data_IF_250648758530
#
_entry.id   IF_250648758530
#
_cell.length_a   1.000
_cell.length_b   1.000
_cell.length_c   1.000
_cell.angle_alpha   90.00
_cell.angle_beta   90.00
_cell.angle_gamma   90.00
#
_symmetry.space_group_name_H-M   'P 1'
#
loop_
_entity.id
_entity.type
_entity.pdbx_description
1 polymer ?
#
# COMPACT_ATOMS: atom_id res chain seq x y z
N UNK A 1 -32.39 9.00 -69.51
CA UNK A 1 -31.11 8.13 -68.62
C UNK A 1 -30.76 8.77 -68.24
N UNK A 2 -30.84 8.27 -66.26
CA UNK A 2 -30.47 8.97 -65.74
C UNK A 2 -29.14 8.05 -64.76
N UNK A 3 -27.86 8.17 -64.68
CA UNK A 3 -27.18 7.79 -63.84
C UNK A 3 -27.30 7.72 -62.75
N UNK A 4 -27.39 6.54 -61.68
CA UNK A 4 -27.35 6.82 -60.10
C UNK A 4 -26.05 6.06 -60.00
N UNK A 5 -24.90 7.24 -59.13
CA UNK A 5 -23.77 6.64 -58.70
C UNK A 5 -23.97 6.36 -57.18
N UNK A 6 -23.98 4.79 -57.25
CA UNK A 6 -23.87 4.22 -55.81
C UNK A 6 -22.42 4.48 -55.06
N UNK A 7 -22.25 5.49 -54.02
CA UNK A 7 -21.62 5.73 -53.23
C UNK A 7 -21.44 4.37 -52.19
N UNK A 8 -20.12 3.32 -51.56
CA UNK A 8 -20.06 2.81 -51.20
C UNK A 8 -19.37 3.13 -50.02
N UNK A 9 -19.60 3.31 -48.60
CA UNK A 9 -19.36 4.35 -47.74
C UNK A 9 -18.55 3.34 -47.34
N UNK A 10 -17.62 2.55 -47.38
CA UNK A 10 -16.26 1.25 -46.70
C UNK A 10 -16.10 2.40 -45.13
N UNK A 11 -16.86 1.88 -43.81
CA UNK A 11 -16.95 2.08 -42.57
C UNK A 11 -14.87 1.54 -42.06
N UNK A 12 -14.09 2.31 -42.13
CA UNK A 12 -12.89 1.75 -40.85
C UNK A 12 -13.89 1.39 -39.33
N UNK A 13 -13.34 0.18 -39.31
CA UNK A 13 -13.87 -0.27 -38.15
C UNK A 13 -12.39 -0.22 -37.18
N UNK A 14 -12.35 0.55 -36.18
CA UNK A 14 -11.11 1.42 -35.79
C UNK A 14 -11.37 -0.03 -34.44
N UNK A 15 -10.55 -0.91 -34.62
CA UNK A 15 -10.12 -2.18 -33.47
C UNK A 15 -9.73 -1.18 -32.18
N UNK A 16 -10.35 -0.71 -31.70
CA UNK A 16 -9.97 -0.49 -30.19
C UNK A 16 -9.34 -1.51 -29.43
N UNK A 17 -7.77 -2.60 -29.46
CA UNK A 17 -7.15 -3.32 -28.92
C UNK A 17 -7.58 -2.49 -27.26
N UNK A 18 -7.90 -3.23 -26.44
CA UNK A 18 -8.12 -3.01 -25.69
C UNK A 18 -6.28 -3.69 -24.81
N UNK A 19 -5.57 -2.78 -24.31
CA UNK A 19 -4.49 -3.06 -23.86
C UNK A 19 -4.76 -4.21 -22.20
N UNK A 20 -4.02 -5.65 -22.75
CA UNK A 20 -4.27 -6.17 -21.93
C UNK A 20 -3.92 -6.05 -20.57
N UNK A 21 -4.53 -6.80 -19.39
CA UNK A 21 -3.94 -6.50 -17.88
C UNK A 21 -2.50 -6.81 -17.64
N UNK A 22 -1.66 -5.84 -17.08
CA UNK A 22 -0.02 -6.41 -16.77
C UNK A 22 -0.46 -8.01 -16.15
N UNK A 23 0.66 -8.84 -16.55
CA UNK A 23 1.18 -9.78 -15.40
C UNK A 23 1.79 -9.56 -14.20
N UNK A 24 1.24 -9.28 -13.01
CA UNK A 24 1.82 -8.80 -11.62
C UNK A 24 1.94 -10.18 -10.76
N UNK A 25 1.44 -11.46 -11.24
CA UNK A 25 1.20 -12.90 -10.85
C UNK A 25 3.27 -13.12 -10.40
N UNK A 26 2.97 -13.25 -9.33
CA UNK A 26 4.77 -14.58 -8.58
C UNK A 26 5.16 -14.07 -7.43
N UNK A 27 5.95 -13.98 -6.95
CA UNK A 27 6.71 -13.52 -5.96
C UNK A 27 7.79 -12.43 -6.24
N UNK A 28 8.03 -11.19 -4.95
CA UNK A 28 8.51 -10.00 -5.61
C UNK A 28 9.29 -9.84 -4.05
N UNK A 29 10.23 -9.26 -4.16
CA UNK A 29 11.43 -8.39 -3.07
C UNK A 29 11.80 -7.06 -3.29
N UNK A 30 11.60 -6.18 -2.35
CA UNK A 30 11.74 -5.15 -2.87
C UNK A 30 13.76 -5.15 -3.01
N UNK A 31 13.68 -4.12 -3.96
CA UNK A 31 14.90 -3.76 -4.92
C UNK A 31 15.22 -2.84 -4.79
N UNK A 32 16.34 -2.22 -3.42
CA UNK A 32 16.40 -1.23 -2.84
C UNK A 32 15.55 -0.10 -2.27
N UNK A 33 16.04 1.03 -1.65
CA UNK A 33 15.32 1.70 -0.72
C UNK A 33 14.00 2.64 -1.60
N UNK A 34 13.59 2.63 -2.71
CA UNK A 34 12.74 3.98 -3.08
C UNK A 34 13.39 4.87 -3.23
N UNK A 35 12.03 5.92 -3.38
CA UNK A 35 12.28 7.17 -3.56
C UNK A 35 10.92 8.08 -3.21
N UNK A 36 11.08 9.24 -2.44
CA UNK A 36 10.02 9.84 -2.00
C UNK A 36 9.95 11.25 -2.26
N UNK A 37 8.75 11.74 -2.21
CA UNK A 37 8.30 13.25 -2.19
C UNK A 37 8.89 13.81 -1.21
N UNK A 38 9.31 14.86 -1.22
CA UNK A 38 9.55 16.03 -0.22
C UNK A 38 7.97 16.11 0.61
N UNK A 39 7.57 15.56 1.90
CA UNK A 39 6.94 15.64 2.67
C UNK A 39 6.47 17.09 3.30
N UNK A 40 5.66 18.10 2.95
CA UNK A 40 5.12 18.86 3.39
C UNK A 40 3.63 18.56 4.29
N UNK A 41 4.24 19.05 5.63
CA UNK A 41 2.16 18.90 6.49
C UNK A 41 2.15 19.97 6.78
N UNK A 42 0.48 20.18 6.81
CA UNK A 42 -0.21 21.43 7.15
C UNK A 42 0.13 21.55 8.78
N UNK A 43 -0.26 22.32 9.29
CA UNK A 43 -0.35 22.75 10.68
C UNK A 43 -1.12 21.93 11.53
N UNK A 44 -1.98 21.16 11.29
CA UNK A 44 -2.15 19.96 11.82
C UNK A 44 -1.28 18.80 11.97
N UNK A 45 -1.02 18.48 10.33
CA UNK A 45 -0.29 17.35 10.70
C UNK A 45 1.19 17.45 11.39
N UNK A 46 1.15 18.79 11.38
CA UNK A 46 2.36 18.79 12.14
C UNK A 46 2.25 18.90 13.52
N UNK A 47 1.19 19.26 14.38
CA UNK A 47 0.42 19.14 15.72
C UNK A 47 0.53 17.71 16.00
N UNK A 48 0.08 16.99 15.04
CA UNK A 48 -0.33 15.41 15.09
C UNK A 48 1.37 14.59 15.56
N UNK A 49 2.50 15.25 14.26
CA UNK A 49 3.64 14.56 14.38
C UNK A 49 4.34 14.93 15.65
N UNK A 50 4.06 16.02 16.00
CA UNK A 50 4.81 16.84 17.03
C UNK A 50 4.53 16.20 18.40
N UNK A 51 3.28 15.18 18.75
CA UNK A 51 2.66 14.63 19.91
C UNK A 51 3.16 12.55 19.78
N UNK A 52 4.13 12.32 18.35
CA UNK A 52 4.53 11.46 18.29
C UNK A 52 5.50 10.66 19.25
N UNK A 53 4.91 9.66 19.36
CA UNK A 53 6.37 8.89 20.42
C UNK A 53 6.52 7.40 19.63
N UNK A 54 7.86 7.47 19.01
CA UNK A 54 8.02 6.16 17.93
C UNK A 54 7.96 4.72 19.27
N UNK A 55 8.52 4.79 20.53
CA UNK A 55 8.46 3.84 21.50
C UNK A 55 6.96 3.71 21.96
N UNK A 56 5.98 4.54 21.77
CA UNK A 56 4.66 4.54 22.31
C UNK A 56 3.76 3.79 21.22
N UNK A 57 3.51 4.76 19.98
CA UNK A 57 2.92 4.99 19.09
C UNK A 57 2.84 4.20 17.45
N UNK A 58 4.61 3.41 17.64
CA UNK A 58 4.30 2.54 16.79
C UNK A 58 3.30 1.40 16.39
N UNK A 59 2.74 1.17 15.56
CA UNK A 59 2.06 0.33 15.83
C UNK A 59 2.42 -1.33 15.58
N UNK A 60 3.39 -1.47 14.97
CA UNK A 60 4.11 -2.60 14.40
C UNK A 60 4.81 -3.12 16.14
N UNK A 61 5.05 -2.64 17.24
CA UNK A 61 5.32 -2.92 18.32
C UNK A 61 4.34 -4.08 19.14
N UNK A 62 3.37 -3.60 18.25
CA UNK A 62 1.78 -4.49 18.49
C UNK A 62 1.32 -5.48 17.50
N UNK A 63 2.23 -5.78 16.92
CA UNK A 63 2.17 -6.44 15.73
C UNK A 63 1.39 -6.29 14.33
N UNK A 64 0.71 -4.24 14.68
CA UNK A 64 -0.15 -3.74 13.98
C UNK A 64 0.29 -3.45 12.76
N UNK A 65 -0.04 -3.38 11.21
CA UNK A 65 0.94 -2.80 10.44
C UNK A 65 0.32 -1.14 10.37
N UNK A 66 1.56 -0.54 10.00
CA UNK A 66 0.91 0.97 10.37
C UNK A 66 -0.11 1.14 9.21
N UNK A 67 0.61 1.06 8.00
CA UNK A 67 0.00 1.63 6.67
C UNK A 67 0.63 0.05 5.45
N UNK A 68 0.05 0.63 4.08
CA UNK A 68 0.42 -0.13 2.98
C UNK A 68 1.82 -0.09 2.60
N UNK A 69 1.91 1.37 2.87
CA UNK A 69 3.48 1.92 2.17
C UNK A 69 4.61 1.17 2.88
N UNK A 70 4.18 0.98 4.05
CA UNK A 70 4.86 0.93 5.31
C UNK A 70 5.54 -1.16 5.50
N UNK A 71 4.20 -1.63 4.66
CA UNK A 71 4.22 -2.83 4.22
C UNK A 71 5.17 -3.36 3.25
N UNK A 72 4.63 -2.64 2.01
CA UNK A 72 5.46 -2.58 0.83
C UNK A 72 7.30 -2.16 1.18
N UNK A 73 7.44 -1.19 1.51
CA UNK A 73 9.01 -0.89 1.63
C UNK A 73 9.71 -1.86 2.51
N UNK A 74 9.38 -2.98 3.07
CA UNK A 74 10.07 -3.84 3.68
C UNK A 74 11.25 -5.13 3.11
N UNK A 75 12.67 -3.81 3.44
CA UNK A 75 13.52 -5.13 2.91
C UNK A 75 13.54 -6.38 3.36
N UNK A 76 13.89 -7.50 2.25
CA UNK A 76 13.79 -9.08 2.88
C UNK A 76 12.53 -9.47 2.87
N UNK A 77 11.32 -8.83 2.88
CA UNK A 77 10.32 -9.74 3.26
C UNK A 77 9.42 -9.83 1.87
N UNK A 78 9.04 -10.85 1.51
CA UNK A 78 8.56 -11.34 0.19
C UNK A 78 7.00 -11.19 0.06
N UNK A 79 6.72 -10.93 -1.15
CA UNK A 79 5.34 -10.43 -1.82
C UNK A 79 4.54 -11.15 -2.70
N UNK A 80 3.60 -11.60 -2.19
CA UNK A 80 2.61 -12.54 -3.02
C UNK A 80 1.81 -12.06 -3.84
N UNK A 81 1.74 -11.55 -4.90
CA UNK A 81 0.39 -10.92 -6.16
C UNK A 81 0.06 -12.65 -6.66
N UNK A 82 -1.36 -12.64 -6.58
CA UNK A 82 -2.07 -13.29 -6.85
C UNK A 82 -3.32 -13.01 -7.82
N UNK A 83 -3.68 -13.13 -9.51
CA UNK A 83 -4.79 -11.87 -10.33
C UNK A 83 -5.37 -12.64 -10.59
N UNK A 84 -7.24 -12.68 -10.95
CA UNK A 84 -8.25 -13.52 -11.29
C UNK A 84 -8.87 -12.14 -11.78
N UNK A 85 -10.03 -12.67 -12.47
CA UNK A 85 -11.04 -12.03 -13.01
C UNK A 85 -11.65 -10.75 -12.35
N UNK A 86 -11.84 -11.35 -11.12
CA UNK A 86 -12.76 -11.07 -10.12
C UNK A 86 -11.94 -9.87 -8.69
N UNK A 87 -10.72 -10.39 -9.04
CA UNK A 87 -10.11 -9.63 -7.81
C UNK A 87 -8.54 -10.19 -7.76
N UNK A 88 -7.69 -9.04 -6.97
CA UNK A 88 -6.09 -9.12 -7.05
C UNK A 88 -5.72 -10.01 -5.44
N UNK A 89 -5.69 -10.65 -4.85
CA UNK A 89 -4.89 -11.07 -3.84
C UNK A 89 -3.12 -10.99 -3.72
N UNK A 90 -3.02 -9.99 -2.59
CA UNK A 90 -1.79 -9.53 -2.52
C UNK A 90 -1.36 -10.21 -0.89
N UNK A 91 -0.41 -11.11 -1.00
CA UNK A 91 0.30 -12.08 0.74
C UNK A 91 1.76 -10.98 0.76
N UNK A 92 1.40 -10.46 2.00
CA UNK A 92 2.74 -10.22 2.45
C UNK A 92 3.40 -10.77 3.49
N UNK A 93 4.44 -11.53 3.51
CA UNK A 93 5.31 -12.34 4.50
C UNK A 93 5.34 -11.36 5.56
N UNK A 94 5.50 -10.07 5.96
CA UNK A 94 5.03 -8.94 6.92
C UNK A 94 4.05 -9.04 7.82
N UNK A 95 4.06 -9.56 9.03
CA UNK A 95 2.86 -9.56 10.04
C UNK A 95 1.63 -10.70 9.05
N UNK A 96 1.97 -11.56 8.24
CA UNK A 96 1.56 -12.52 7.78
C UNK A 96 0.31 -11.86 7.26
N UNK A 97 0.14 -11.18 6.36
CA UNK A 97 -1.29 -10.41 6.09
C UNK A 97 -1.60 -10.61 4.44
N UNK A 98 -2.81 -10.85 4.41
CA UNK A 98 -3.70 -11.08 3.17
C UNK A 98 -4.23 -10.36 2.37
N UNK A 99 -4.66 -9.49 2.07
CA UNK A 99 -5.36 -8.05 0.60
C UNK A 99 -6.13 -8.82 -0.07
N UNK A 100 -7.43 -8.80 0.24
CA UNK A 100 -7.95 -9.33 -0.45
C UNK A 100 -8.68 -7.77 -1.17
N UNK A 101 -8.58 -7.52 -2.99
CA UNK A 101 -8.79 -6.63 -3.50
C UNK A 101 -9.62 -6.44 -4.72
N UNK A 102 -10.91 -6.28 -4.56
CA UNK A 102 -11.99 -6.82 -5.57
C UNK A 102 -11.82 -6.16 -7.43
N UNK A 103 -11.97 -6.57 -8.20
CA UNK A 103 -11.73 -5.73 -9.53
C UNK A 103 -13.24 -5.27 -9.61
N UNK A 104 -13.10 -3.76 -9.87
CA UNK A 104 -14.58 -2.88 -10.08
C UNK A 104 -14.03 -1.60 -9.69
N UNK A 105 -15.18 -1.05 -9.35
CA UNK A 105 -15.11 0.71 -9.12
C UNK A 105 -15.45 0.72 -7.56
N UNK A 106 -15.15 2.10 -7.23
CA UNK A 106 -16.25 2.32 -5.61
C UNK A 106 -17.08 1.68 -5.39
N UNK A 107 -18.16 0.67 -6.37
CA UNK A 107 -19.23 0.33 -5.74
C UNK A 107 -18.73 -0.88 -4.87
N UNK A 108 -17.46 -1.64 -5.44
CA UNK A 108 -17.21 -2.96 -5.55
C UNK A 108 -16.33 -2.65 -3.67
N UNK A 109 -16.59 -1.73 -3.20
CA UNK A 109 -15.30 -1.71 -1.58
C UNK A 109 -16.33 -2.15 -0.71
N UNK A 110 -15.63 -2.77 0.04
CA UNK A 110 -16.81 -3.00 1.46
C UNK A 110 -16.39 -1.92 2.42
N UNK A 111 -17.38 -1.95 3.48
CA UNK A 111 -17.23 -1.42 4.88
C UNK A 111 -15.56 -1.63 5.73
N UNK A 112 -15.70 -2.90 5.29
CA UNK A 112 -14.85 -3.73 5.85
C UNK A 112 -13.11 -3.66 5.25
N UNK A 113 -12.14 -3.42 6.39
CA UNK A 113 -10.86 -3.56 5.41
C UNK A 113 -10.41 -4.62 5.10
N UNK A 114 -9.59 -4.41 4.01
CA UNK A 114 -9.40 -5.08 2.75
C UNK A 114 -8.35 -6.00 3.41
N UNK A 115 -7.67 -5.90 4.12
CA UNK A 115 -6.45 -6.51 4.92
C UNK A 115 -6.72 -7.16 6.04
N UNK A 116 -6.62 -8.40 5.85
CA UNK A 116 -6.21 -9.09 7.60
C UNK A 116 -5.00 -9.91 7.72
N UNK A 117 -4.81 -10.55 8.58
CA UNK A 117 -3.75 -11.94 9.01
C UNK A 117 -3.92 -12.97 8.76
N UNK A 118 -3.57 -14.17 8.82
CA UNK A 118 -3.66 -15.54 8.69
C UNK A 118 -4.77 -15.83 9.39
N UNK A 119 -4.90 -15.45 11.34
CA UNK A 119 -5.57 -15.78 12.29
C UNK A 119 -6.83 -14.79 11.82
N UNK A 120 -7.03 -14.00 11.07
CA UNK A 120 -8.23 -13.15 10.83
C UNK A 120 -9.00 -12.01 11.47
N UNK A 121 -7.72 -11.63 12.12
CA UNK A 121 -7.38 -10.03 12.32
C UNK A 121 -7.35 -8.95 11.29
N UNK A 122 -8.37 -8.01 11.06
CA UNK A 122 -8.76 -7.26 10.05
C UNK A 122 -7.76 -5.82 10.96
N UNK A 123 -7.37 -5.10 9.92
CA UNK A 123 -6.65 -3.96 10.12
C UNK A 123 -7.27 -2.58 9.41
N UNK A 124 -7.76 -2.06 10.18
CA UNK A 124 -8.40 -0.91 9.79
C UNK A 124 -7.16 -0.15 9.14
N UNK A 125 -5.90 0.05 9.19
CA UNK A 125 -5.03 0.77 9.39
C UNK A 125 -4.75 0.91 7.59
N UNK A 126 -5.07 -0.18 6.94
CA UNK A 126 -4.47 -0.33 5.83
C UNK A 126 -5.84 -0.14 4.83
N UNK A 127 -7.32 0.21 5.53
CA UNK A 127 -8.36 0.41 4.53
C UNK A 127 -9.02 -0.49 4.13
N UNK A 128 -10.40 -0.01 3.19
CA UNK A 128 -10.75 -0.52 2.57
C UNK A 128 -10.52 -0.37 0.79
N UNK A 129 -10.35 -1.22 -0.13
CA UNK A 129 -9.81 -1.30 -1.45
C UNK A 129 -10.47 -1.49 -2.69
N UNK A 130 -10.29 -1.07 -3.77
CA UNK A 130 -10.90 -1.71 -4.79
C UNK A 130 -9.90 -1.53 -5.48
N UNK A 131 -9.72 -2.15 -6.70
CA UNK A 131 -9.14 -1.86 -7.98
C UNK A 131 -9.38 -2.26 -9.34
N UNK A 132 -8.91 -1.61 -10.25
CA UNK A 132 -9.03 -1.41 -11.96
C UNK A 132 -7.89 -1.42 -12.13
N UNK A 133 -8.26 -2.09 -14.02
CA UNK A 133 -6.85 -1.57 -15.07
C UNK A 133 -6.87 -0.84 -15.41
N UNK A 134 -6.02 0.27 -15.85
CA UNK A 134 -6.07 1.21 -16.88
C UNK A 134 -4.74 1.55 -17.64
N UNK A 135 -5.09 1.37 -19.14
CA UNK A 135 -3.73 0.44 -20.09
C UNK A 135 -3.07 -0.72 -19.54
N UNK A 136 -1.46 -0.53 -19.31
CA UNK A 136 -0.78 -1.97 -18.49
C UNK A 136 -0.40 -1.38 -17.23
N UNK A 137 -1.90 -1.03 -16.74
CA UNK A 137 -1.35 -0.77 -15.23
C UNK A 137 -2.55 -1.40 -14.21
N UNK A 138 -2.05 -1.86 -12.96
CA UNK A 138 -3.13 -2.25 -12.19
C UNK A 138 -3.34 -0.71 -10.97
N UNK A 139 -4.11 -0.19 -10.90
CA UNK A 139 -4.65 0.39 -9.70
C UNK A 139 -5.35 0.07 -8.64
N UNK A 140 -5.27 0.48 -7.12
CA UNK A 140 -5.83 0.47 -6.04
C UNK A 140 -5.65 1.45 -5.77
N UNK A 141 -6.96 1.41 -5.29
CA UNK A 141 -7.64 2.63 -4.31
C UNK A 141 -8.23 2.04 -3.11
N UNK A 142 -7.85 3.15 -1.62
CA UNK A 142 -8.01 2.48 -0.61
C UNK A 142 -8.46 4.03 0.34
N UNK A 143 -9.75 3.89 0.79
CA UNK A 143 -10.09 4.70 2.01
C UNK A 143 -10.50 4.01 2.87
N UNK A 144 -10.97 4.45 3.91
CA UNK A 144 -12.07 4.24 5.25
C UNK A 144 -10.74 3.61 6.19
N UNK A 145 -9.49 4.59 6.28
CA UNK A 145 -8.69 4.66 6.99
C UNK A 145 -8.86 4.71 8.65
N UNK A 146 -7.97 4.21 9.52
CA UNK A 146 -8.21 4.31 10.55
C UNK A 146 -6.82 5.84 10.69
N UNK A 147 -7.12 6.09 12.05
CA UNK A 147 -6.19 7.09 12.70
C UNK A 147 -4.48 6.17 12.63
N UNK A 148 -3.79 6.87 12.39
CA UNK A 148 -2.35 6.22 12.48
C UNK A 148 -1.54 6.68 11.92
N UNK A 149 -0.49 6.02 11.53
CA UNK A 149 0.69 7.11 10.83
C UNK A 149 1.16 6.38 9.39
N UNK A 150 1.52 6.98 8.89
CA UNK A 150 2.43 6.37 7.25
C UNK A 150 3.75 6.16 7.12
N UNK A 151 4.83 6.27 8.19
CA UNK A 151 5.85 6.94 8.27
C UNK A 151 6.16 6.58 9.67
N UNK A 152 6.31 5.36 10.40
CA UNK A 152 6.58 5.35 11.78
C UNK A 152 7.82 6.16 12.44
N UNK A 153 8.76 5.45 11.56
CA UNK A 153 10.14 6.32 12.39
C UNK A 153 10.12 7.66 12.05
N UNK A 154 9.16 8.22 11.66
CA UNK A 154 9.19 9.71 11.19
C UNK A 154 7.56 10.29 12.34
N UNK A 155 6.87 9.69 12.62
CA UNK A 155 5.54 10.13 12.65
C UNK A 155 4.20 10.71 12.22
N UNK A 156 4.72 10.14 10.41
CA UNK A 156 3.94 10.93 9.38
C UNK A 156 2.23 10.35 9.41
N UNK A 157 1.75 11.41 9.73
CA UNK A 157 0.32 11.18 10.39
C UNK A 157 -0.75 10.64 8.74
N UNK A 158 -1.84 9.55 9.38
CA UNK A 158 -2.50 9.23 8.59
C UNK A 158 -4.05 9.55 9.45
N UNK A 159 -4.87 9.95 8.77
CA UNK A 159 -6.51 10.54 9.42
C UNK A 159 -7.74 9.25 8.74
N UNK A 160 -9.02 9.65 9.09
CA UNK A 160 -9.60 8.93 8.81
C UNK A 160 -10.47 9.10 6.88
N UNK A 161 -10.43 10.68 6.55
CA UNK A 161 -9.84 11.34 5.38
C UNK A 161 -8.88 11.28 4.03
N UNK A 162 -7.71 10.28 4.68
CA UNK A 162 -6.77 9.64 4.11
C UNK A 162 -7.47 8.81 2.80
N UNK A 163 -7.11 9.31 1.05
CA UNK A 163 -7.17 8.39 0.22
C UNK A 163 -5.91 7.75 -0.46
N UNK A 164 -5.79 6.81 -0.78
CA UNK A 164 -4.07 6.12 -1.23
C UNK A 164 -4.95 5.58 -2.33
N UNK A 165 -4.01 6.01 -3.51
CA UNK A 165 -3.35 5.50 -4.61
C UNK A 165 -2.20 4.59 -5.02
N UNK A 166 -2.46 3.40 -5.47
CA UNK A 166 -1.04 2.38 -5.74
C UNK A 166 -0.86 1.81 -6.64
N UNK A 167 0.17 2.54 -7.91
CA UNK A 167 -0.35 1.87 -9.25
C UNK A 167 0.62 1.26 -9.41
N UNK A 168 0.53 0.11 -9.46
CA UNK A 168 1.40 -1.29 -10.60
C UNK A 168 1.50 -1.29 -11.75
N UNK A 169 2.97 -1.32 -12.42
CA UNK A 169 3.40 -1.61 -13.18
C UNK A 169 4.40 -2.53 -13.93
N UNK A 170 4.46 -3.36 -14.60
CA UNK A 170 5.74 -4.18 -15.44
C UNK A 170 6.56 -3.15 -16.20
N UNK A 171 8.02 -3.36 -15.75
CA UNK A 171 9.15 -2.90 -16.69
C UNK A 171 10.44 -3.89 -16.96
N UNK A 172 10.01 -4.99 -18.41
CA UNK A 172 11.09 -5.64 -18.34
C UNK A 172 10.60 -6.66 -17.26
N UNK A 173 11.38 -7.00 -16.37
CA UNK A 173 11.42 -7.96 -14.55
C UNK A 173 11.22 -7.35 -13.55
N UNK A 174 10.74 -5.97 -13.26
CA UNK A 174 10.88 -5.05 -12.38
C UNK A 174 9.17 -4.67 -12.37
N UNK A 175 9.02 -5.01 -11.14
CA UNK A 175 7.76 -4.23 -10.56
C UNK A 175 7.73 -2.89 -10.05
N UNK A 176 7.02 -2.03 -10.58
CA UNK A 176 7.38 -0.53 -10.54
C UNK A 176 5.93 -0.71 -9.70
N UNK A 177 5.52 0.10 -8.13
CA UNK A 177 4.48 0.50 -7.77
C UNK A 177 4.84 2.23 -7.26
N UNK A 178 4.01 2.83 -7.83
CA UNK A 178 3.88 4.24 -6.96
C UNK A 178 2.90 4.42 -6.24
N UNK A 179 3.17 4.68 -4.83
CA UNK A 179 1.92 5.28 -4.22
C UNK A 179 2.14 6.26 -3.17
N UNK A 180 0.60 6.96 -3.43
CA UNK A 180 0.40 7.98 -3.48
C UNK A 180 -0.47 8.18 -2.32
N UNK A 181 -0.73 9.17 -1.04
CA UNK A 181 -1.33 9.28 -0.26
C UNK A 181 -1.84 11.01 -0.22
N UNK A 182 -3.11 10.99 0.16
CA UNK A 182 -3.58 12.31 -0.33
C UNK A 182 -4.75 12.59 0.86
N UNK A 183 -4.10 13.95 1.91
CA UNK A 183 -5.38 13.77 2.76
C UNK A 183 -4.72 15.28 2.97
N UNK A 184 -6.00 15.89 2.18
CA UNK A 184 -5.40 18.13 2.29
C UNK A 184 -5.61 18.74 4.03
N UNK A 185 -6.18 17.82 5.05
CA UNK A 185 -6.10 17.93 6.65
C UNK A 185 -4.78 18.20 7.12
N UNK A 186 -3.62 17.37 5.95
CA UNK A 186 -2.59 16.92 6.90
C UNK A 186 -1.35 17.04 6.16
N UNK A 187 -1.62 17.33 4.65
CA UNK A 187 -0.27 17.08 3.73
C UNK A 187 -0.60 18.70 2.67
N UNK A 188 -0.05 19.37 2.63
CA UNK A 188 -0.21 20.10 1.88
C UNK A 188 0.11 19.51 -0.01
N UNK A 189 0.60 18.80 0.20
CA UNK A 189 0.43 18.12 -0.90
C UNK A 189 0.41 16.97 -0.97
N UNK A 190 -0.01 16.09 -1.93
CA UNK A 190 0.17 14.34 -2.28
C UNK A 190 1.21 14.09 -2.02
N UNK A 191 1.78 13.03 -1.02
CA UNK A 191 2.62 12.41 -0.75
C UNK A 191 2.60 11.31 -1.81
N UNK A 192 4.19 10.86 -2.45
CA UNK A 192 3.91 10.45 -3.39
C UNK A 192 5.49 9.38 -3.14
N UNK A 193 5.32 7.86 -3.25
CA UNK A 193 6.27 6.94 -3.16
C UNK A 193 6.28 5.84 -3.83
N UNK A 194 7.76 5.94 -4.57
CA UNK A 194 8.11 4.96 -5.65
C UNK A 194 8.52 3.98 -4.95
N UNK A 195 8.65 2.52 -5.42
CA UNK A 195 9.29 1.40 -4.85
C UNK A 195 9.27 0.43 -6.18
N UNK A 196 10.32 -0.42 -6.18
CA UNK A 196 10.57 -0.91 -7.57
C UNK A 196 10.84 -2.90 -6.72
N UNK A 197 10.18 -4.19 -7.43
CA UNK A 197 10.60 -4.76 -7.03
C UNK A 197 11.29 -5.60 -7.87
N UNK A 198 11.87 -7.01 -7.51
CA UNK A 198 12.52 -7.57 -8.67
C UNK A 198 12.04 -9.65 -8.15
N UNK A 199 11.51 -10.02 -8.93
CA UNK A 199 10.84 -11.35 -9.27
C UNK A 199 11.77 -12.20 -8.91
N UNK A 200 11.12 -12.96 -8.23
CA UNK A 200 12.08 -14.33 -7.18
C UNK A 200 11.50 -15.11 -7.63
N UNK A 201 12.46 -16.59 -7.66
CA UNK A 201 12.29 -17.92 -8.17
C UNK A 201 11.86 -18.38 -7.30
N UNK A 202 11.69 -18.41 -6.09
CA UNK A 202 10.76 -18.71 -4.92
C UNK A 202 9.18 -19.04 -5.27
N UNK A 203 9.00 -20.00 -4.73
CA UNK A 203 7.46 -20.83 -4.66
C UNK A 203 6.27 -20.20 -3.74
N UNK A 204 6.89 -19.92 -2.82
CA UNK A 204 6.49 -19.72 -1.30
C UNK A 204 6.73 -18.61 -0.76
N UNK A 205 6.08 -17.65 0.29
CA UNK A 205 6.04 -17.17 1.37
C UNK A 205 6.25 -17.52 2.55
N UNK A 206 7.27 -17.07 3.64
CA UNK A 206 7.07 -17.45 4.73
C UNK A 206 6.28 -17.20 5.56
N UNK A 207 6.29 -17.97 6.61
CA UNK A 207 5.50 -16.83 7.80
C UNK A 207 6.10 -16.04 8.53
N UNK A 208 5.73 -14.82 9.46
CA UNK A 208 6.74 -13.87 9.48
C UNK A 208 6.61 -14.10 11.19
N UNK A 209 5.56 -14.92 11.63
CA UNK A 209 5.58 -15.28 13.35
C UNK A 209 5.54 -13.79 14.21
N UNK A 210 5.02 -12.54 14.01
CA UNK A 210 5.18 -11.28 14.52
C UNK A 210 5.07 -11.75 16.24
N UNK A 211 6.07 -11.07 17.04
CA UNK A 211 5.75 -11.16 18.23
C UNK A 211 5.72 -9.52 18.61
N UNK A 212 5.26 -9.28 19.57
CA UNK A 212 4.93 -8.46 20.48
C UNK A 212 6.58 -7.19 21.30
N UNK A 213 6.82 -6.34 21.08
CA UNK A 213 7.49 -5.99 21.45
C UNK A 213 7.91 -5.82 22.78
N UNK A 214 8.96 -6.53 23.62
CA UNK A 214 8.92 -5.59 25.36
C UNK A 214 10.12 -5.12 25.36
N UNK A 215 9.76 -3.69 25.87
CA UNK A 215 10.44 -2.55 25.91
C UNK A 215 11.31 -2.52 27.33
N UNK A 216 10.35 -3.71 28.68
CA UNK A 216 10.70 -2.91 29.68
C UNK A 216 11.94 -3.16 30.59
N UNK A 217 12.74 -4.01 29.97
CA UNK A 217 14.43 -4.05 30.02
C UNK A 217 15.73 -3.29 29.18
N UNK A 218 14.40 -2.04 28.58
CA UNK A 218 15.12 -1.06 27.73
C UNK A 218 14.74 0.37 28.86
N UNK A 219 13.67 -0.11 29.62
CA UNK A 219 13.91 1.11 30.04
C UNK A 219 13.97 1.09 31.16
N UNK A 220 14.25 0.17 32.00
CA UNK A 220 14.52 -0.32 33.58
C UNK A 220 16.72 -0.04 33.01
N UNK A 221 16.99 0.07 32.11
CA UNK A 221 18.48 0.13 31.88
C UNK A 221 18.61 1.85 31.79
N UNK A 222 17.88 2.36 31.19
CA UNK A 222 17.82 3.71 30.89
C UNK A 222 16.71 4.85 32.04
N UNK A 223 16.36 3.77 33.11
CA UNK A 223 16.10 4.74 34.22
C UNK A 223 16.78 5.39 34.75
N UNK A 224 16.68 6.72 35.45
CA UNK A 224 17.43 7.28 36.12
C UNK A 224 18.15 6.91 37.47
N UNK A 225 19.08 6.55 37.44
CA UNK A 225 19.88 5.79 39.15
C UNK A 225 19.19 7.04 39.88
N UNK A 226 18.39 6.66 40.99
CA UNK A 226 18.61 7.20 41.96
C UNK A 226 19.93 7.52 42.70
N UNK A 227 20.14 8.55 42.91
CA UNK A 227 21.67 9.10 43.51
C UNK A 227 21.16 9.03 44.70
N UNK A 228 21.98 7.72 45.19
CA UNK A 228 22.47 7.41 46.48
C UNK A 228 22.82 8.83 47.73
N UNK A 229 21.75 9.21 47.54
CA UNK A 229 22.64 10.41 48.76
C UNK A 229 22.80 9.86 50.10
N UNK A 230 24.57 9.84 50.12
CA UNK A 230 25.34 9.60 51.44
C UNK A 230 24.74 10.56 52.30
#
# INVERSE_FOLDING_TARGET
MALRVLFFATGLLTSSSLAAAPDLTGIWTLNGPGTESEILLTEEGLRIQSEYDLLVDDPSLFCVPASASRIWANPGARILIQQSEEAVLISYELFDLRRDIPIGDESAMTDMPSTKNIDGTYFQEMGSSFAGYVDERLIIESRNHSLGYIRTSRGIPQSRNTVTNEVLRIEGDTLHLTHTYFDDTLYENPIVMDYFFRRTDESEITLYECREANYDWFNELNAPKEEETQ
#
